data_IF_033429531801
#
_entry.id   IF_033429531801
#
_cell.length_a   1.000
_cell.length_b   1.000
_cell.length_c   1.000
_cell.angle_alpha   90.00
_cell.angle_beta   90.00
_cell.angle_gamma   90.00
#
_symmetry.space_group_name_H-M   'P 1'
#
loop_
_entity.id
_entity.type
_entity.pdbx_description
1 polymer ?
#
# COMPACT_ATOMS: atom_id res chain seq x y z
N UNK A 1 -1.89 5.81 -0.11
CA UNK A 1 -0.33 6.45 -0.06
C UNK A 1 -0.46 7.63 0.07
N UNK A 2 -1.04 8.43 -0.94
CA UNK A 2 -0.55 9.77 -2.06
C UNK A 2 -1.26 10.71 -1.14
N UNK A 3 -2.30 10.78 0.00
CA UNK A 3 -3.04 11.57 0.73
C UNK A 3 -2.56 12.76 0.93
N UNK A 4 -1.00 12.46 1.83
CA UNK A 4 -0.16 13.47 1.96
C UNK A 4 0.45 14.46 0.64
N UNK A 5 0.19 14.16 -0.59
CA UNK A 5 0.72 14.99 -1.39
C UNK A 5 -0.34 15.53 -2.21
N UNK A 6 -1.90 15.07 -2.57
CA UNK A 6 -2.98 15.85 -3.09
C UNK A 6 -3.82 16.78 -2.29
N UNK A 7 -3.99 16.06 -0.89
CA UNK A 7 -4.25 17.19 -0.09
C UNK A 7 -4.21 18.00 0.56
N UNK A 8 -3.25 19.08 -0.20
CA UNK A 8 -1.95 19.86 0.90
C UNK A 8 -2.86 20.66 1.59
N UNK A 9 -3.97 21.17 1.33
CA UNK A 9 -5.13 21.81 1.74
C UNK A 9 -5.69 21.53 3.35
N UNK A 10 -5.68 20.66 3.52
CA UNK A 10 -6.27 19.87 4.75
C UNK A 10 -5.30 20.32 5.75
N UNK A 11 -5.73 20.30 6.92
CA UNK A 11 -4.78 20.09 8.20
C UNK A 11 -4.05 18.88 8.19
N UNK A 12 -3.18 18.80 8.76
CA UNK A 12 -2.12 18.08 9.04
C UNK A 12 -2.59 16.15 9.84
N UNK A 13 -3.32 16.77 10.60
CA UNK A 13 -4.00 16.05 11.39
C UNK A 13 -5.34 15.16 10.70
N UNK A 14 -6.25 15.50 9.73
CA UNK A 14 -7.25 15.42 8.98
C UNK A 14 -6.43 14.46 8.08
N UNK A 15 -5.20 15.07 7.45
CA UNK A 15 -4.56 13.69 6.62
C UNK A 15 -4.44 12.44 7.16
N UNK A 16 -3.52 12.42 8.10
CA UNK A 16 -2.46 11.23 8.93
C UNK A 16 -4.31 10.50 9.25
N UNK A 17 -5.59 10.93 9.60
CA UNK A 17 -6.79 10.31 9.82
C UNK A 17 -7.32 9.70 8.82
N UNK A 18 -7.62 10.58 7.39
CA UNK A 18 -8.03 9.91 5.98
C UNK A 18 -6.73 8.87 5.59
N UNK A 19 -5.89 8.83 5.75
CA UNK A 19 -4.52 7.80 5.23
C UNK A 19 -5.07 6.61 6.06
N UNK A 20 -5.05 7.04 7.33
CA UNK A 20 -4.98 5.71 8.60
C UNK A 20 -6.88 5.10 7.91
N UNK A 21 -7.50 5.80 8.05
CA UNK A 21 -8.79 5.31 7.48
C UNK A 21 -9.03 4.26 6.05
N UNK A 22 -8.31 4.95 5.03
CA UNK A 22 -8.35 4.64 3.90
C UNK A 22 -7.08 2.77 3.85
N UNK A 23 -6.51 3.40 4.63
CA UNK A 23 -5.57 2.07 4.76
C UNK A 23 -5.99 0.75 5.87
N UNK A 24 -6.59 1.29 7.01
CA UNK A 24 -7.66 0.45 7.21
C UNK A 24 -8.79 -0.24 6.61
N UNK A 25 -9.63 0.18 5.73
CA UNK A 25 -10.41 -0.30 4.96
C UNK A 25 -9.60 -1.03 3.82
N UNK A 26 -8.67 -0.97 3.61
CA UNK A 26 -8.07 -1.43 2.49
C UNK A 26 -7.85 -3.08 3.09
N UNK A 27 -6.72 -2.97 4.31
CA UNK A 27 -6.77 -3.87 5.04
C UNK A 27 -7.77 -4.87 5.48
N UNK A 28 -9.26 -4.61 5.47
CA UNK A 28 -10.20 -5.32 6.02
C UNK A 28 -10.65 -5.94 4.41
N UNK A 29 -10.40 -5.10 3.48
CA UNK A 29 -11.24 -5.71 2.33
C UNK A 29 -10.39 -6.70 2.41
N UNK A 30 -8.87 -6.98 2.09
CA UNK A 30 -7.89 -8.12 2.06
C UNK A 30 -7.84 -8.95 2.34
N UNK A 31 -8.48 -8.84 3.95
CA UNK A 31 -8.80 -10.13 4.87
C UNK A 31 -10.03 -10.97 4.66
N UNK A 32 -11.08 -9.91 4.32
CA UNK A 32 -11.88 -10.86 3.78
C UNK A 32 -12.20 -11.89 2.38
N UNK A 33 -10.95 -10.80 1.46
CA UNK A 33 -10.96 -11.63 0.22
C UNK A 33 -9.86 -13.33 0.52
N UNK A 34 -8.75 -12.83 1.33
CA UNK A 34 -8.46 -13.86 2.19
C UNK A 34 -8.88 -14.97 2.64
N UNK A 35 -10.01 -14.48 3.35
CA UNK A 35 -10.42 -15.72 4.05
C UNK A 35 -11.52 -16.52 3.04
N UNK A 36 -11.86 -15.65 2.05
CA UNK A 36 -12.94 -15.88 0.96
C UNK A 36 -12.44 -16.95 0.06
N UNK A 37 -11.01 -17.22 0.21
CA UNK A 37 -10.04 -17.46 -1.19
C UNK A 37 -9.72 -19.56 -0.38
N UNK A 38 -9.48 -19.29 1.26
CA UNK A 38 -9.33 -20.11 2.18
C UNK A 38 -10.44 -21.00 2.38
N UNK A 39 -11.85 -20.68 2.92
CA UNK A 39 -13.24 -20.74 2.62
C UNK A 39 -13.28 -21.75 1.44
N UNK A 40 -13.10 -20.47 0.06
CA UNK A 40 -13.87 -21.69 -1.08
C UNK A 40 -12.48 -22.81 -1.19
N UNK A 41 -11.44 -22.58 -0.81
CA UNK A 41 -10.25 -24.22 -0.96
C UNK A 41 -10.59 -25.28 -0.08
N UNK A 42 -11.27 -24.75 1.37
CA UNK A 42 -11.42 -25.59 2.20
C UNK A 42 -13.22 -26.53 1.78
N UNK A 43 -13.65 -26.16 1.19
CA UNK A 43 -15.24 -26.19 0.77
C UNK A 43 -14.82 -27.09 -0.75
N UNK A 44 -13.57 -26.96 -1.56
CA UNK A 44 -13.34 -27.81 -2.74
C UNK A 44 -11.94 -28.99 -2.66
N UNK A 45 -12.20 -29.40 -0.86
CA UNK A 45 -10.62 -29.63 -1.02
C UNK A 45 -9.48 -29.32 -1.67
N UNK A 46 -9.30 -28.45 -1.90
CA UNK A 46 -8.28 -27.64 -2.57
C UNK A 46 -6.72 -27.24 -1.67
N UNK A 47 -5.85 -27.89 -1.93
CA UNK A 47 -4.76 -27.15 -0.35
C UNK A 47 -4.17 -25.95 -0.63
N UNK A 48 -4.13 -25.17 0.55
CA UNK A 48 -3.92 -23.92 0.48
C UNK A 48 -2.24 -23.78 1.08
N UNK A 49 -1.90 -22.76 0.10
CA UNK A 49 -0.78 -21.70 0.67
C UNK A 49 0.52 -22.73 -0.65
N UNK A 50 -0.04 -23.69 -0.97
CA UNK A 50 1.01 -24.40 -2.06
C UNK A 50 1.63 -23.51 -3.25
N UNK A 51 1.04 -21.96 -3.81
CA UNK A 51 1.73 -21.26 -4.37
C UNK A 51 2.18 -19.66 -4.61
N UNK A 52 2.97 -20.16 -5.54
CA UNK A 52 4.20 -18.62 -4.95
C UNK A 52 3.08 -17.03 -4.65
N UNK A 53 1.97 -17.26 -5.45
CA UNK A 53 0.92 -16.39 -5.45
C UNK A 53 0.78 -16.19 -3.77
N UNK A 54 0.10 -17.14 -3.22
CA UNK A 54 -0.38 -17.54 -2.06
C UNK A 54 0.86 -17.06 -1.01
N UNK A 55 2.14 -17.24 -0.76
CA UNK A 55 3.30 -16.97 -0.07
C UNK A 55 3.47 -15.20 -0.30
N UNK A 56 3.37 -14.87 -1.38
CA UNK A 56 3.34 -13.80 -1.27
C UNK A 56 2.32 -12.92 -1.13
N UNK A 57 1.15 -13.31 -1.08
CA UNK A 57 0.00 -12.55 -0.42
C UNK A 57 -0.52 -12.50 1.24
N UNK A 58 0.17 -13.60 1.46
CA UNK A 58 0.14 -13.93 3.57
C UNK A 58 1.24 -12.43 4.10
N UNK A 59 2.39 -12.58 2.60
CA UNK A 59 3.70 -11.59 2.98
C UNK A 59 2.96 -10.31 3.07
N UNK A 60 2.49 -10.39 1.81
CA UNK A 60 1.42 -8.43 2.19
C UNK A 60 0.39 -8.28 3.15
N UNK A 61 -0.18 -9.33 3.36
CA UNK A 61 -1.05 -8.85 4.56
C UNK A 61 -0.57 -8.73 5.21
N UNK A 62 0.64 -9.79 5.85
CA UNK A 62 1.15 -9.80 7.44
C UNK A 62 2.09 -8.12 7.38
N UNK A 63 3.03 -8.07 6.43
CA UNK A 63 3.28 -6.61 6.23
C UNK A 63 2.90 -5.62 6.22
N UNK A 64 1.35 -5.25 5.64
CA UNK A 64 0.21 -4.14 5.56
C UNK A 64 -0.63 -4.43 7.28
N UNK A 65 -0.86 -5.26 7.70
CA UNK A 65 -1.40 -5.07 8.92
C UNK A 65 -0.36 -4.40 10.58
N UNK A 66 0.66 -5.49 9.89
CA UNK A 66 2.30 -4.89 11.19
C UNK A 66 2.81 -3.52 11.12
N UNK A 67 2.51 -2.81 9.62
CA UNK A 67 2.45 -1.57 9.03
C UNK A 67 1.50 -0.87 9.86
N UNK A 68 0.43 -1.40 9.43
CA UNK A 68 -0.24 -0.30 10.00
C UNK A 68 -1.11 -0.41 11.68
N UNK A 69 -0.62 -1.22 12.28
CA UNK A 69 -0.17 -1.26 13.77
C UNK A 69 0.82 -0.38 14.55
N UNK A 70 1.88 -0.57 13.96
CA UNK A 70 2.73 0.13 13.96
C UNK A 70 2.75 1.46 14.01
N UNK A 71 2.31 2.25 12.61
CA UNK A 71 1.67 3.24 12.45
C UNK A 71 0.99 4.19 13.45
N UNK A 72 -0.40 3.30 13.47
CA UNK A 72 -1.23 3.95 14.66
C UNK A 72 -0.48 4.37 15.70
N UNK A 73 0.57 3.14 16.92
CA UNK A 73 0.61 3.61 17.90
C UNK A 73 1.69 4.59 17.71
N UNK A 74 2.80 4.75 16.43
CA UNK A 74 4.18 5.93 16.46
C UNK A 74 3.24 7.31 16.15
N UNK A 75 1.86 7.52 14.93
CA UNK A 75 2.08 8.37 14.54
C UNK A 75 0.67 8.74 14.73
N UNK A 76 -0.65 8.38 15.14
CA UNK A 76 -1.78 8.78 15.93
C UNK A 76 -1.90 8.49 17.42
N UNK A 77 -1.89 7.79 18.15
CA UNK A 77 -2.32 7.71 19.80
C UNK A 77 -1.64 6.42 19.90
N UNK A 78 -1.22 6.49 21.52
CA UNK A 78 -0.79 7.93 22.15
C UNK A 78 0.28 8.71 21.25
N UNK A 79 0.85 8.01 20.42
CA UNK A 79 2.16 8.60 19.81
C UNK A 79 3.31 8.73 20.63
N UNK A 80 4.57 8.30 19.98
CA UNK A 80 5.63 8.09 20.81
C UNK A 80 6.39 9.61 20.55
N UNK A 81 7.61 9.56 21.36
CA UNK A 81 8.27 11.28 21.20
C UNK A 81 8.62 11.41 19.87
N UNK A 82 8.94 12.88 19.38
CA UNK A 82 9.03 12.47 18.41
C UNK A 82 10.48 12.55 17.68
N UNK A 83 11.61 12.02 18.64
CA UNK A 83 12.85 11.65 17.96
C UNK A 83 12.83 10.73 17.56
N UNK A 84 12.41 9.27 18.32
CA UNK A 84 11.68 8.43 17.76
C UNK A 84 11.04 8.20 15.95
N UNK A 85 9.71 8.73 16.24
CA UNK A 85 9.12 9.26 15.01
C UNK A 85 9.66 9.70 13.68
N UNK A 86 10.88 10.39 13.91
CA UNK A 86 12.06 10.46 12.97
C UNK A 86 12.76 9.59 12.37
N UNK A 87 13.23 8.92 13.17
CA UNK A 87 13.97 7.53 12.92
C UNK A 87 12.96 6.49 12.44
N UNK A 88 11.87 6.29 12.65
CA UNK A 88 10.92 5.24 12.00
C UNK A 88 10.59 5.38 10.87
N UNK A 89 10.34 6.74 11.08
CA UNK A 89 9.36 7.67 9.51
C UNK A 89 10.10 7.11 8.15
N UNK A 90 11.41 6.31 7.76
CA UNK A 90 12.03 5.91 6.49
C UNK A 90 11.57 4.72 6.94
N UNK A 91 11.63 3.64 7.64
CA UNK A 91 11.55 2.82 7.56
C UNK A 91 9.21 2.35 7.26
N UNK A 92 8.96 3.25 7.72
CA UNK A 92 7.09 3.45 7.77
C UNK A 92 7.25 3.80 5.94
N UNK A 93 7.74 4.78 5.53
CA UNK A 93 7.40 5.18 4.24
C UNK A 93 8.25 3.88 3.09
N UNK A 94 9.45 3.46 3.44
CA UNK A 94 9.90 2.52 2.38
C UNK A 94 8.63 1.46 2.85
N UNK A 95 8.70 0.67 4.20
CA UNK A 95 7.77 -0.57 4.07
C UNK A 95 6.34 -0.38 3.16
N UNK A 96 6.31 1.11 3.21
CA UNK A 96 4.44 1.05 2.86
C UNK A 96 4.51 1.24 1.31
N UNK A 97 5.90 1.58 0.87
CA UNK A 97 5.86 1.73 -0.69
C UNK A 97 6.49 0.36 -1.34
N UNK A 98 7.18 -0.41 -0.40
CA UNK A 98 7.74 -2.10 -0.84
C UNK A 98 6.30 -2.77 -0.60
N UNK A 99 5.64 -2.43 0.55
CA UNK A 99 4.24 -3.45 0.11
C UNK A 99 3.33 -3.43 -0.69
N UNK A 100 2.77 -2.20 -1.57
CA UNK A 100 2.38 -1.24 -2.69
C UNK A 100 2.80 -2.36 -3.72
N UNK A 101 4.23 -2.29 -4.01
CA UNK A 101 4.82 -3.09 -5.12
C UNK A 101 4.59 -4.82 -4.98
N UNK A 102 4.88 -4.66 -3.35
CA UNK A 102 4.66 -6.46 -3.27
C UNK A 102 3.47 -6.83 -3.65
N UNK A 103 2.11 -5.87 -3.13
CA UNK A 103 0.65 -5.98 -2.80
C UNK A 103 0.30 -6.33 -4.90
N UNK A 104 1.06 -5.31 -5.91
CA UNK A 104 1.02 -5.12 -7.22
C UNK A 104 1.33 -6.59 -8.07
N UNK A 105 2.22 -7.39 -7.34
CA UNK A 105 2.99 -8.65 -8.09
C UNK A 105 1.87 -9.47 -7.58
N UNK A 106 1.39 -9.45 -6.50
CA UNK A 106 0.27 -10.29 -6.05
C UNK A 106 -0.64 -10.62 -6.61
N UNK A 107 -1.54 -9.26 -6.97
CA UNK A 107 -2.52 -8.98 -7.75
C UNK A 107 -2.22 -9.93 -9.57
N UNK A 108 -0.84 -9.50 -10.14
CA UNK A 108 -0.74 -9.76 -10.98
C UNK A 108 -0.71 -10.94 -11.14
N UNK A 109 0.09 -11.85 -10.40
CA UNK A 109 0.29 -13.30 -9.87
C UNK A 109 -0.75 -14.10 -10.07
N UNK A 110 -1.81 -13.31 -8.83
CA UNK A 110 -3.34 -13.83 -9.48
C UNK A 110 -4.12 -13.97 -10.62
N UNK A 111 -4.01 -12.80 -11.17
CA UNK A 111 -4.78 -12.84 -12.35
C UNK A 111 -4.19 -13.80 -13.42
N UNK A 112 -2.84 -14.18 -13.71
CA UNK A 112 -2.15 -14.95 -14.41
C UNK A 112 -2.27 -16.53 -13.47
N UNK A 113 -2.13 -17.08 -12.56
CA UNK A 113 -3.09 -18.56 -12.22
C UNK A 113 -4.34 -18.58 -12.07
N UNK A 114 -5.31 -17.54 -11.86
CA UNK A 114 -6.97 -17.77 -12.48
C UNK A 114 -6.96 -17.60 -13.61
N UNK A 115 -6.50 -17.22 -15.18
CA UNK A 115 -6.55 -17.37 -16.29
C UNK A 115 -6.23 -18.55 -16.52
N UNK A 116 -4.62 -18.64 -16.33
CA UNK A 116 -4.24 -20.27 -16.63
C UNK A 116 -5.09 -21.69 -16.20
N UNK A 117 -6.11 -21.49 -14.83
CA UNK A 117 -6.73 -22.42 -14.58
C UNK A 117 -8.12 -22.46 -15.15
N UNK A 118 -8.50 -21.39 -15.17
CA UNK A 118 -10.40 -20.95 -15.59
C UNK A 118 -10.14 -21.51 -17.28
N UNK A 119 -9.23 -20.56 -17.89
CA UNK A 119 -9.13 -21.29 -19.29
C UNK A 119 -9.05 -21.96 -19.83
N UNK A 120 -8.08 -23.37 -19.18
CA UNK A 120 -7.90 -24.19 -19.45
C UNK A 120 -9.24 -25.30 -18.98
N UNK A 121 -9.94 -25.04 -18.03
CA UNK A 121 -10.80 -25.68 -17.33
C UNK A 121 -12.30 -25.33 -18.31
N UNK A 122 -12.48 -24.51 -19.18
CA UNK A 122 -13.56 -24.25 -20.00
C UNK A 122 -12.91 -24.67 -21.67
N UNK A 123 -11.88 -25.38 -22.12
CA UNK A 123 -11.36 -25.84 -23.43
C UNK A 123 -10.70 -24.63 -23.85
N UNK A 124 -10.76 -23.54 -23.57
CA UNK A 124 -9.65 -22.38 -24.27
C UNK A 124 -8.36 -22.23 -23.36
N UNK A 125 -7.04 -22.17 -24.27
CA UNK A 125 -6.06 -22.16 -23.87
C UNK A 125 -5.58 -20.89 -23.76
N UNK A 126 -5.14 -20.70 -22.71
CA UNK A 126 -4.60 -18.95 -22.74
C UNK A 126 -3.32 -18.82 -23.37
N UNK A 127 -2.66 -19.44 -24.00
CA UNK A 127 -1.38 -19.62 -25.66
C UNK A 127 -2.05 -18.96 -26.58
N UNK A 128 -3.26 -19.22 -26.57
CA UNK A 128 -4.18 -18.98 -28.06
C UNK A 128 -5.34 -17.64 -28.11
N UNK A 129 -4.49 -16.74 -26.82
CA UNK A 129 -5.14 -15.46 -26.29
C UNK A 129 -6.67 -15.11 -26.54
N UNK A 130 -7.45 -15.93 -26.01
CA UNK A 130 -8.51 -15.85 -25.97
C UNK A 130 -9.52 -14.16 -25.61
N UNK A 131 -10.15 -13.86 -25.81
CA UNK A 131 -10.50 -12.68 -24.91
C UNK A 131 -10.46 -12.27 -24.32
N UNK A 132 -10.73 -13.26 -23.26
CA UNK A 132 -10.71 -13.20 -21.87
C UNK A 132 -9.20 -12.83 -21.08
N UNK A 133 -8.52 -13.96 -21.95
CA UNK A 133 -7.18 -13.59 -21.30
C UNK A 133 -6.45 -12.24 -21.89
N UNK A 134 -7.34 -11.61 -23.09
CA UNK A 134 -6.90 -10.17 -23.57
C UNK A 134 -7.30 -8.95 -22.31
N UNK A 135 -8.52 -9.56 -21.90
CA UNK A 135 -8.87 -8.53 -20.89
C UNK A 135 -8.24 -8.53 -19.95
N UNK A 136 -7.75 -10.06 -19.11
CA UNK A 136 -7.19 -10.16 -18.01
C UNK A 136 -5.57 -9.39 -18.27
N UNK A 137 -5.11 -9.77 -19.61
CA UNK A 137 -3.68 -8.46 -19.38
C UNK A 137 -4.11 -7.28 -19.47
N UNK A 138 -4.99 -6.70 -19.71
CA UNK A 138 -4.81 -5.39 -20.24
C UNK A 138 -4.93 -4.81 -18.59
N UNK A 139 -5.99 -5.41 -17.85
CA UNK A 139 -5.79 -5.27 -16.34
C UNK A 139 -4.70 -5.47 -15.55
N UNK A 140 -4.15 -6.53 -15.88
CA UNK A 140 -2.69 -6.61 -14.79
C UNK A 140 -1.78 -5.48 -15.81
N UNK A 141 -1.78 -5.45 -16.89
CA UNK A 141 -1.00 -4.06 -17.65
C UNK A 141 -1.37 -2.59 -16.78
N UNK A 142 -2.78 -2.75 -16.63
CA UNK A 142 -2.94 -0.90 -15.89
C UNK A 142 -2.68 -1.14 -14.57
N UNK A 143 -3.12 -2.17 -13.79
CA UNK A 143 -2.47 -2.43 -12.41
C UNK A 143 -0.76 -2.17 -11.90
N UNK A 144 0.29 -2.36 -12.95
CA UNK A 144 1.64 -1.97 -13.39
C UNK A 144 1.65 -0.58 -13.47
N UNK A 145 0.89 -0.09 -14.63
CA UNK A 145 0.74 1.27 -14.81
C UNK A 145 0.40 2.13 -13.55
N UNK A 146 -0.71 1.82 -12.83
CA UNK A 146 -1.10 2.29 -12.04
C UNK A 146 0.19 2.33 -10.77
N UNK A 147 0.81 1.24 -10.49
CA UNK A 147 1.67 1.43 -9.49
C UNK A 147 2.96 2.29 -9.39
N UNK A 148 3.45 1.90 -10.88
CA UNK A 148 4.64 3.03 -11.15
C UNK A 148 4.32 4.49 -11.09
N UNK A 149 3.01 4.73 -12.02
CA UNK A 149 2.70 6.27 -11.53
C UNK A 149 2.72 6.61 -10.08
N UNK A 150 1.78 5.76 -9.43
CA UNK A 150 2.08 5.91 -7.97
C UNK A 150 3.01 6.18 -7.61
N UNK A 151 3.91 5.23 -7.09
CA UNK A 151 5.61 5.20 -7.07
C UNK A 151 6.36 6.49 -7.47
N UNK A 152 6.07 7.21 -8.59
CA UNK A 152 6.73 8.30 -9.28
C UNK A 152 6.18 9.42 -8.31
N UNK A 153 5.05 9.75 -8.18
CA UNK A 153 4.51 10.38 -7.49
C UNK A 153 5.08 10.95 -6.00
N UNK A 154 5.18 9.55 -5.43
CA UNK A 154 5.75 9.23 -4.32
C UNK A 154 7.35 9.62 -4.04
N UNK A 155 7.97 9.53 -5.04
CA UNK A 155 9.31 9.84 -4.66
C UNK A 155 9.59 11.76 -5.22
N UNK A 156 8.62 11.73 -5.96
CA UNK A 156 9.09 13.42 -6.43
C UNK A 156 9.14 14.19 -5.49
N UNK A 157 10.18 15.15 -5.02
CA UNK A 157 10.47 15.92 -3.97
C UNK A 157 9.35 17.46 -4.26
N UNK A 158 9.08 17.77 -5.47
CA UNK A 158 7.91 18.64 -5.73
C UNK A 158 6.61 18.60 -5.10
N UNK A 159 6.24 17.31 -4.98
CA UNK A 159 4.66 16.78 -4.03
C UNK A 159 5.06 16.70 -2.99
N UNK A 160 5.87 16.53 -2.20
CA UNK A 160 6.20 16.51 -0.84
C UNK A 160 5.63 17.63 -0.27
N UNK A 161 4.42 17.56 0.87
CA UNK A 161 4.37 18.91 2.02
C UNK A 161 5.64 19.28 2.46
N UNK A 162 5.54 20.90 2.25
CA UNK A 162 6.78 21.51 2.91
C UNK A 162 5.76 21.74 3.89
N UNK A 163 6.33 21.45 5.56
CA UNK A 163 6.61 22.23 6.09
C UNK A 163 6.71 23.91 6.22
N UNK A 164 5.47 24.48 6.12
CA UNK A 164 4.98 25.98 6.75
C UNK A 164 5.45 25.59 8.20
N UNK A 165 6.78 26.10 8.58
CA UNK A 165 6.75 26.22 9.92
C UNK A 165 5.89 27.53 10.33
N UNK A 166 5.27 27.23 11.55
CA UNK A 166 4.65 28.41 11.95
C UNK A 166 5.11 29.41 12.38
N UNK A 167 5.37 30.52 11.11
CA UNK A 167 6.51 31.45 10.93
C UNK A 167 6.72 32.61 12.44
N UNK A 168 5.59 32.30 13.55
CA UNK A 168 5.23 33.23 14.45
C UNK A 168 5.44 32.37 15.97
N UNK A 169 5.78 30.59 15.87
CA UNK A 169 6.34 29.95 17.08
C UNK A 169 7.15 30.46 17.49
N UNK A 170 7.47 30.90 18.88
CA UNK A 170 8.68 31.18 19.91
C UNK A 170 9.76 30.80 19.53
N UNK A 171 9.99 29.59 19.42
CA UNK A 171 11.19 28.43 19.13
C UNK A 171 11.42 28.15 17.91
N UNK A 172 11.12 28.92 16.99
CA UNK A 172 11.57 29.53 15.52
C UNK A 172 12.18 30.86 15.42
N UNK A 173 11.68 32.29 16.22
CA UNK A 173 12.61 33.19 16.44
C UNK A 173 13.53 33.33 16.53
N UNK A 174 13.89 32.49 18.17
CA UNK A 174 15.38 32.26 18.91
C UNK A 174 16.36 31.59 17.92
N UNK A 175 16.04 30.68 17.13
CA UNK A 175 16.64 29.86 16.39
C UNK A 175 17.44 30.68 14.76
N UNK A 176 16.55 31.77 14.40
CA UNK A 176 17.20 33.01 13.47
C UNK A 176 17.82 33.54 14.20
N UNK A 177 17.80 34.40 15.27
CA UNK A 177 18.43 35.31 16.02
C UNK A 177 19.73 34.84 16.20
N UNK A 178 19.97 32.85 16.77
CA UNK A 178 21.24 32.74 16.64
C UNK A 178 22.13 32.25 15.70
N UNK A 179 21.46 32.50 14.52
CA UNK A 179 22.33 32.19 13.26
C UNK A 179 22.93 32.54 12.06
N UNK A 180 22.49 34.54 12.63
CA UNK A 180 22.71 35.81 11.97
C UNK A 180 23.69 36.52 12.59
N UNK A 181 24.30 36.18 13.60
CA UNK A 181 25.74 36.87 14.10
C UNK A 181 26.91 35.41 13.98
#
# INVERSE_FOLDING_TARGET
ILIYRISRWLRFQRQKLIHFTVQTTALVVSLLGGYAVLHYHNVKDIPNFYSLHSWLGVTAIGGFASSLVAAFFMFLYPGIDPVYRRLVLPFHIFGGTANMVLTAAVAITGLTEKALFSLKSKGAEYKNLPAPAVIINMFGLSIVVFTVLVVWVLTKPEFKRRYIPAMNAPQYKLRREQTIE
#
